data_IF_306572970343
#
_entry.id   IF_306572970343
#
_cell.length_a   1.000
_cell.length_b   1.000
_cell.length_c   1.000
_cell.angle_alpha   90.00
_cell.angle_beta   90.00
_cell.angle_gamma   90.00
#
_symmetry.space_group_name_H-M   'P 1'
#
loop_
_entity.id
_entity.type
_entity.pdbx_description
1 polymer ?
#
# COMPACT_ATOMS: atom_id res chain seq x y z
N UNK A 1 -12.44 -52.11 -16.60
CA UNK A 1 -13.06 -50.98 -16.41
C UNK A 1 -11.50 -50.18 -16.02
N UNK A 2 -11.32 -48.98 -15.92
CA UNK A 2 -10.58 -48.34 -15.41
C UNK A 2 -10.63 -47.03 -15.42
N UNK A 3 -11.50 -46.66 -13.82
CA UNK A 3 -12.01 -45.40 -14.13
C UNK A 3 -11.49 -44.49 -13.48
N UNK A 4 -10.85 -43.69 -14.96
CA UNK A 4 -10.24 -42.37 -14.54
C UNK A 4 -10.35 -41.26 -14.19
N UNK A 5 -10.29 -40.97 -12.18
CA UNK A 5 -10.73 -40.11 -11.41
C UNK A 5 -10.02 -38.73 -11.81
N UNK A 6 -10.65 -37.71 -12.38
CA UNK A 6 -10.46 -36.29 -12.93
C UNK A 6 -9.97 -35.40 -11.72
N UNK A 7 -8.64 -35.39 -11.07
CA UNK A 7 -8.41 -34.70 -9.96
C UNK A 7 -8.81 -33.49 -10.39
N UNK A 8 -10.28 -32.79 -10.90
CA UNK A 8 -10.00 -31.46 -10.41
C UNK A 8 -8.98 -30.71 -9.00
N UNK A 9 -7.82 -30.09 -10.07
CA UNK A 9 -6.97 -29.25 -8.45
C UNK A 9 -8.34 -28.11 -8.95
N UNK A 10 -8.67 -27.98 -7.73
CA UNK A 10 -9.19 -26.47 -7.20
C UNK A 10 -7.95 -25.63 -6.80
N UNK A 11 -7.71 -24.90 -7.39
CA UNK A 11 -6.30 -24.01 -7.20
C UNK A 11 -7.68 -22.60 -7.04
N UNK A 12 -7.69 -22.90 -5.72
CA UNK A 12 -8.29 -22.05 -4.58
C UNK A 12 -7.37 -20.45 -5.25
N UNK A 13 -8.03 -19.78 -5.90
CA UNK A 13 -7.46 -18.09 -6.44
C UNK A 13 -7.55 -17.77 -5.00
N UNK A 14 -6.11 -17.71 -4.05
CA UNK A 14 -5.68 -16.95 -2.84
C UNK A 14 -5.59 -15.79 -3.45
N UNK A 15 -6.28 -14.82 -2.22
CA UNK A 15 -5.98 -13.19 -2.45
C UNK A 15 -4.39 -12.86 -2.76
N UNK A 16 -3.89 -12.37 -3.90
CA UNK A 16 -2.63 -11.73 -3.36
C UNK A 16 -2.09 -10.88 -1.85
N UNK A 17 -2.73 -10.82 -1.21
CA UNK A 17 -3.36 -9.59 -0.46
C UNK A 17 -1.64 -9.93 0.33
N UNK A 18 -1.07 -9.26 0.97
CA UNK A 18 0.05 -9.34 2.31
C UNK A 18 -0.79 -8.79 3.10
N UNK A 19 -0.81 -9.31 4.30
CA UNK A 19 -1.02 -9.14 5.69
C UNK A 19 0.02 -9.19 6.66
N UNK A 20 0.15 -8.28 7.11
CA UNK A 20 1.37 -7.70 8.47
C UNK A 20 0.38 -7.28 9.59
N UNK A 21 1.31 -7.02 10.93
CA UNK A 21 0.70 -6.69 11.80
C UNK A 21 -0.30 -6.15 11.93
N UNK A 22 -0.31 -4.60 11.71
CA UNK A 22 -0.98 -3.88 11.62
C UNK A 22 -1.12 -2.67 10.75
N UNK A 23 -1.12 -3.47 9.45
CA UNK A 23 -1.35 -3.49 8.04
C UNK A 23 -1.60 -4.28 6.86
N UNK A 24 -2.56 -4.14 5.71
CA UNK A 24 -2.71 -4.73 5.25
C UNK A 24 -1.98 -3.90 3.07
N UNK A 25 -1.50 -4.95 2.97
CA UNK A 25 -1.13 -4.37 1.32
C UNK A 25 -1.82 -5.52 0.20
N UNK A 26 -2.69 -4.62 -0.77
CA UNK A 26 -3.33 -5.25 -1.73
C UNK A 26 -2.98 -4.51 -2.90
N UNK A 27 -3.30 -5.43 -4.18
CA UNK A 27 -2.69 -4.89 -5.22
C UNK A 27 -3.93 -5.32 -6.60
N UNK A 28 -3.37 -5.46 -7.74
CA UNK A 28 -4.65 -5.61 -8.99
C UNK A 28 -4.63 -6.80 -8.90
N UNK A 29 -3.98 -7.75 -8.36
CA UNK A 29 -4.50 -9.18 -8.28
C UNK A 29 -5.85 -9.31 -7.56
N UNK A 30 -6.01 -8.84 -6.06
CA UNK A 30 -6.82 -8.88 -5.35
C UNK A 30 -7.93 -7.75 -5.71
N UNK A 31 -7.97 -7.38 -6.91
CA UNK A 31 -9.64 -6.92 -7.44
C UNK A 31 -9.47 -7.42 -9.06
N UNK A 32 -8.16 -8.21 -9.51
CA UNK A 32 -8.71 -8.43 -10.93
C UNK A 32 -9.29 -10.22 -11.35
N UNK A 33 -10.54 -10.02 -12.12
CA UNK A 33 -10.57 -11.23 -12.33
C UNK A 33 -11.20 -12.12 -11.11
N UNK A 34 -11.55 -11.72 -9.80
CA UNK A 34 -12.24 -12.22 -8.67
C UNK A 34 -13.82 -12.42 -8.88
N UNK A 35 -14.00 -13.76 -8.28
CA UNK A 35 -15.45 -14.01 -8.18
C UNK A 35 -16.19 -12.97 -7.47
N UNK A 36 -15.87 -12.71 -6.86
CA UNK A 36 -16.69 -11.43 -5.93
C UNK A 36 -16.42 -9.96 -6.37
N UNK A 37 -16.90 -9.11 -6.71
CA UNK A 37 -16.80 -8.04 -7.04
C UNK A 37 -16.24 -6.81 -6.33
N UNK A 38 -15.86 -7.67 -4.73
CA UNK A 38 -15.69 -6.62 -3.72
C UNK A 38 -14.29 -7.80 -2.79
N UNK A 39 -13.51 -6.11 -2.51
CA UNK A 39 -12.51 -6.79 -1.47
C UNK A 39 -13.14 -6.66 -0.07
N UNK A 40 -12.61 -7.50 0.66
CA UNK A 40 -12.74 -6.62 2.33
C UNK A 40 -11.68 -6.50 2.90
N UNK A 41 -11.10 -5.29 3.33
CA UNK A 41 -10.61 -4.80 4.31
C UNK A 41 -10.86 -5.28 5.80
N UNK A 42 -10.14 -6.03 7.06
CA UNK A 42 -10.91 -6.39 7.97
C UNK A 42 -9.48 -6.53 8.50
N UNK A 43 -9.72 -5.95 10.37
CA UNK A 43 -8.50 -5.68 10.96
C UNK A 43 -8.04 -4.24 11.19
N UNK A 44 -7.05 -3.78 10.40
CA UNK A 44 -6.46 -2.35 10.63
C UNK A 44 -7.82 -1.31 10.77
N UNK A 45 -8.68 -1.36 10.57
CA UNK A 45 -9.85 -0.10 10.51
C UNK A 45 -10.80 -0.95 11.48
N UNK A 46 -10.88 -1.36 12.18
CA UNK A 46 -11.74 -1.37 13.38
C UNK A 46 -11.59 -0.15 14.27
N UNK A 47 -10.86 0.56 14.59
CA UNK A 47 -11.24 1.87 15.51
C UNK A 47 -10.58 2.74 14.08
N UNK A 48 -9.53 2.62 13.78
CA UNK A 48 -8.91 3.78 12.89
C UNK A 48 -8.10 3.43 11.61
N UNK A 49 -7.91 3.77 10.71
CA UNK A 49 -7.19 3.38 9.91
C UNK A 49 -6.69 4.28 8.76
N UNK A 50 -5.79 4.55 8.36
CA UNK A 50 -4.72 5.44 7.16
C UNK A 50 -4.72 4.58 5.84
N UNK A 51 -5.83 4.97 4.66
CA UNK A 51 -5.81 4.59 3.57
C UNK A 51 -4.79 5.06 2.87
N UNK A 52 -3.97 4.59 2.11
CA UNK A 52 -3.13 4.92 0.95
C UNK A 52 -3.06 4.15 -0.49
N UNK A 53 -3.33 5.45 -1.49
CA UNK A 53 -2.98 4.45 -2.51
C UNK A 53 -2.15 4.68 -3.49
N UNK A 54 -1.56 4.02 -4.10
CA UNK A 54 -0.41 4.18 -5.31
C UNK A 54 -1.59 3.82 -6.61
N UNK A 55 -1.08 4.35 -8.15
CA UNK A 55 -1.91 4.12 -9.36
C UNK A 55 -0.72 4.09 -10.73
N UNK A 56 -0.47 3.44 -11.52
CA UNK A 56 -0.14 4.27 -12.80
C UNK A 56 -0.62 4.78 -13.07
N UNK A 57 -0.35 5.57 -14.25
CA UNK A 57 -0.91 6.53 -15.29
C UNK A 57 -2.45 6.22 -16.08
N UNK A 58 -2.01 5.15 -16.69
CA UNK A 58 -2.63 4.13 -17.56
C UNK A 58 -4.09 3.85 -16.85
N UNK A 59 -3.67 3.40 -15.33
CA UNK A 59 -4.45 2.98 -14.44
C UNK A 59 -5.75 3.89 -14.06
N UNK A 60 -5.31 4.71 -14.23
CA UNK A 60 -6.43 6.51 -13.50
C UNK A 60 -7.92 5.81 -13.80
N UNK A 61 -8.51 5.22 -15.20
CA UNK A 61 -9.65 5.06 -15.52
C UNK A 61 -9.77 3.85 -14.50
N UNK A 62 -9.53 2.82 -14.28
CA UNK A 62 -9.80 1.80 -13.61
C UNK A 62 -9.29 2.35 -12.22
N UNK A 63 -8.68 2.32 -11.86
CA UNK A 63 -9.00 2.84 -10.37
C UNK A 63 -9.82 4.14 -9.85
N UNK A 64 -10.42 4.88 -10.98
CA UNK A 64 -11.59 6.10 -10.85
C UNK A 64 -13.31 4.97 -10.29
N UNK A 65 -12.83 3.35 -10.89
CA UNK A 65 -14.11 2.29 -10.78
C UNK A 65 -13.61 1.38 -9.50
N UNK A 66 -12.88 1.67 -8.52
CA UNK A 66 -12.53 0.98 -7.36
C UNK A 66 -13.04 1.74 -6.60
N UNK A 67 -14.17 1.81 -6.08
CA UNK A 67 -14.43 2.50 -5.32
C UNK A 67 -14.49 1.81 -3.53
N UNK A 68 -13.66 2.52 -2.78
CA UNK A 68 -13.50 2.26 -1.26
C UNK A 68 -15.00 2.51 -0.95
N UNK A 69 -15.79 1.80 0.02
CA UNK A 69 -17.05 2.13 0.71
C UNK A 69 -16.97 2.70 1.68
N UNK A 70 -17.65 4.09 1.77
CA UNK A 70 -17.91 4.70 3.47
C UNK A 70 -18.57 4.55 4.03
N UNK A 71 -18.97 5.10 4.76
CA UNK A 71 -20.46 5.60 5.72
C UNK A 71 -21.60 7.10 3.99
N UNK A 72 -20.47 7.62 4.15
CA UNK A 72 -20.72 8.54 3.65
C UNK A 72 -20.83 8.81 2.27
N UNK A 73 -20.67 7.31 1.76
CA UNK A 73 -20.50 8.07 0.43
C UNK A 73 -19.86 6.23 -0.28
N UNK A 74 -19.26 7.47 -1.61
CA UNK A 74 -17.43 6.19 -2.15
C UNK A 74 -16.78 7.25 -2.46
N UNK A 75 -14.93 7.06 -2.25
CA UNK A 75 -14.10 7.30 -2.36
C UNK A 75 -13.29 6.74 -3.26
N UNK A 76 -12.85 7.24 -4.31
CA UNK A 76 -12.11 5.71 -5.80
C UNK A 76 -10.35 5.49 -5.39
N UNK A 77 -10.22 5.13 -5.64
CA UNK A 77 -8.60 4.58 -5.62
C UNK A 77 -8.09 5.56 -6.51
N UNK A 78 -8.45 5.94 -7.77
CA UNK A 78 -7.79 6.62 -8.15
C UNK A 78 -7.54 8.54 -7.57
N UNK A 79 -9.21 8.92 -7.29
CA UNK A 79 -9.01 10.27 -6.31
C UNK A 79 -8.28 10.04 -4.79
N UNK A 80 -8.06 9.00 -4.64
CA UNK A 80 -6.97 8.78 -3.16
C UNK A 80 -5.33 8.57 -3.68
N UNK A 81 -5.31 8.05 -4.74
CA UNK A 81 -3.96 8.26 -5.17
C UNK A 81 -3.55 9.73 -5.62
N UNK A 82 -4.53 10.49 -6.11
CA UNK A 82 -3.53 11.49 -6.57
C UNK A 82 -3.72 12.86 -4.92
N UNK A 83 -3.98 12.33 -3.92
CA UNK A 83 -3.98 12.83 -2.74
C UNK A 83 -2.38 13.55 -2.18
N UNK A 84 -1.85 14.33 -2.83
CA UNK A 84 -0.45 14.74 -2.88
C UNK A 84 -0.19 16.11 -2.02
N UNK A 85 0.19 16.22 -1.03
CA UNK A 85 1.08 17.75 -0.46
C UNK A 85 2.01 18.23 -1.80
N UNK A 86 1.10 19.54 -2.80
CA UNK A 86 2.16 20.10 -3.67
C UNK A 86 3.22 20.10 -3.44
N UNK A 87 3.57 20.66 -2.06
CA UNK A 87 4.91 20.96 -1.47
C UNK A 87 5.86 19.85 -1.45
N UNK A 88 5.53 18.72 -1.42
CA UNK A 88 6.23 17.99 -0.01
C UNK A 88 6.19 16.50 -1.16
N UNK A 89 5.32 16.53 -1.74
CA UNK A 89 5.03 15.17 -2.57
C UNK A 89 4.14 14.34 -1.46
N UNK A 90 3.80 14.42 -0.34
CA UNK A 90 3.67 13.64 0.45
C UNK A 90 2.02 13.23 0.39
N UNK A 91 2.32 11.56 0.24
CA UNK A 91 0.52 11.24 0.59
C UNK A 91 -0.03 11.13 1.46
N UNK A 92 -1.43 11.82 1.05
CA UNK A 92 -2.71 12.25 2.06
C UNK A 92 -3.47 11.16 2.48
N UNK A 93 -3.39 10.23 3.54
CA UNK A 93 -4.11 9.27 3.97
C UNK A 93 -5.59 9.57 3.50
N UNK A 94 -6.75 8.98 3.30
CA UNK A 94 -8.19 8.85 3.68
C UNK A 94 -7.68 8.41 5.27
N UNK A 95 -8.46 8.63 5.84
CA UNK A 95 -8.80 8.36 7.67
C UNK A 95 -10.16 7.71 7.71
N UNK A 96 -10.27 6.59 8.12
CA UNK A 96 -11.48 5.85 8.37
C UNK A 96 -11.42 5.39 9.97
N UNK A 97 -12.86 5.63 10.31
CA UNK A 97 -12.86 5.43 11.76
C UNK A 97 -14.09 4.64 12.22
N UNK A 98 -13.93 3.63 12.51
CA UNK A 98 -14.93 2.69 13.73
C UNK A 98 -15.51 2.03 12.14
N UNK A 99 -14.64 1.49 11.55
CA UNK A 99 -14.65 0.62 10.29
C UNK A 99 -14.72 -0.76 10.73
N UNK A 100 -15.43 -1.91 11.03
CA UNK A 100 -14.44 -2.89 11.88
C UNK A 100 -14.24 -3.60 10.45
N UNK A 101 -15.07 -3.61 9.04
CA UNK A 101 -14.71 -4.38 7.70
C UNK A 101 -15.13 -3.06 6.76
N UNK A 102 -14.06 -2.52 5.85
CA UNK A 102 -14.02 -2.23 5.00
C UNK A 102 -14.10 -2.99 3.54
N UNK A 103 -14.96 -2.24 3.03
CA UNK A 103 -15.24 -2.97 1.49
C UNK A 103 -14.55 -1.67 0.58
N UNK A 104 -14.16 -2.50 -0.73
CA UNK A 104 -13.59 -1.66 -1.91
C UNK A 104 -14.22 -2.41 -3.08
N UNK A 105 -15.13 -1.68 -3.72
CA UNK A 105 -15.95 -2.73 -5.03
C UNK A 105 -15.43 -2.32 -5.96
N UNK A 106 -14.93 -3.48 -6.73
CA UNK A 106 -14.28 -3.02 -8.49
C UNK A 106 -15.98 -3.32 -9.29
N UNK A 107 -15.56 -1.92 -10.34
CA UNK A 107 -16.73 -1.29 -10.79
C UNK A 107 -16.12 -1.51 -12.43
N UNK A 108 -15.19 -1.99 -12.68
CA UNK A 108 -14.72 -2.05 -13.82
C UNK A 108 -15.48 -4.00 -14.47
N UNK A 109 -15.37 -3.30 -15.83
CA UNK A 109 -15.70 -4.92 -16.36
C UNK A 109 -15.34 -5.36 -16.49
N UNK A 110 -15.89 -6.98 -16.61
CA UNK A 110 -14.64 -8.01 -16.29
C UNK A 110 -13.87 -7.88 -14.93
N UNK A 111 -14.43 -7.15 -13.69
CA UNK A 111 -13.42 -7.10 -12.90
C UNK A 111 -12.25 -6.64 -13.36
N UNK A 112 -12.06 -6.28 -14.15
CA UNK A 112 -10.58 -5.28 -14.54
C UNK A 112 -9.72 -4.59 -13.66
N UNK A 113 -8.48 -4.90 -13.45
CA UNK A 113 -7.85 -3.91 -12.52
C UNK A 113 -6.50 -3.45 -13.16
N UNK A 114 -5.95 -2.79 -13.07
CA UNK A 114 -4.49 -1.83 -13.51
C UNK A 114 -3.92 -1.89 -12.37
N UNK A 115 -2.70 -1.96 -13.05
CA UNK A 115 -1.60 -1.89 -11.29
C UNK A 115 -2.10 -0.53 -10.31
N UNK A 116 -1.83 -1.45 -9.30
CA UNK A 116 -2.03 -0.53 -8.28
C UNK A 116 -1.63 -0.81 -6.63
N UNK A 117 -1.23 0.30 -6.02
CA UNK A 117 -1.10 -0.72 -4.80
C UNK A 117 -2.14 0.43 -3.76
N UNK A 118 -3.07 -0.74 -3.10
CA UNK A 118 -3.69 -0.29 -1.84
C UNK A 118 -3.25 -0.27 -0.36
N UNK A 119 -2.89 0.07 0.40
CA UNK A 119 -2.02 0.39 1.80
C UNK A 119 -2.80 0.87 2.51
N UNK A 120 -3.31 -0.61 3.74
CA UNK A 120 -4.40 0.45 4.85
C UNK A 120 -3.59 -0.28 5.96
N UNK A 121 -3.50 1.00 6.81
CA UNK A 121 -2.43 0.64 8.27
C UNK A 121 -3.43 1.19 9.08
N UNK A 122 -3.44 0.50 10.15
CA UNK A 122 -4.07 0.65 11.46
C UNK A 122 -3.34 2.17 12.39
N UNK A 123 -4.54 3.10 12.32
CA UNK A 123 -4.10 4.31 12.38
C UNK A 123 -4.05 4.58 14.45
N UNK A 124 -3.81 3.65 15.02
CA UNK A 124 -3.29 3.30 16.34
C UNK A 124 -2.16 3.34 16.50
N UNK A 125 -1.15 2.57 15.51
CA UNK A 125 0.18 2.35 15.82
C UNK A 125 0.79 3.43 16.05
N UNK A 126 2.03 3.58 16.97
CA UNK A 126 2.83 4.35 17.15
C UNK A 126 3.46 5.06 16.36
N UNK A 127 3.66 4.28 15.14
CA UNK A 127 4.26 5.08 13.77
C UNK A 127 3.76 6.21 12.55
N UNK A 128 2.51 5.72 12.67
CA UNK A 128 1.73 7.02 11.64
C UNK A 128 2.27 8.19 11.62
N UNK A 129 2.15 8.59 13.12
CA UNK A 129 2.64 10.21 13.80
C UNK A 129 3.81 10.79 13.61
N UNK A 130 4.81 10.04 12.95
CA UNK A 130 6.23 9.91 12.36
C UNK A 130 6.53 9.34 11.27
N UNK A 131 5.69 8.72 10.70
CA UNK A 131 6.26 8.06 9.74
C UNK A 131 5.67 9.08 8.08
N UNK A 132 6.17 8.94 7.29
CA UNK A 132 5.75 9.73 5.86
C UNK A 132 5.60 8.78 4.64
N UNK A 133 4.54 8.85 3.96
CA UNK A 133 4.43 8.15 2.64
C UNK A 133 4.74 9.06 1.82
N UNK A 134 5.24 8.38 0.05
CA UNK A 134 5.33 9.04 -1.05
C UNK A 134 4.97 7.65 -1.74
N UNK A 135 4.73 8.09 -2.91
CA UNK A 135 5.04 7.57 -4.34
C UNK A 135 6.52 7.62 -4.64
N UNK A 136 6.74 5.88 -5.34
CA UNK A 136 7.96 6.25 -5.73
C UNK A 136 8.18 7.19 -7.21
N UNK A 137 7.46 7.67 -7.73
CA UNK A 137 7.79 8.11 -8.91
C UNK A 137 7.60 9.62 -8.43
N UNK A 138 8.18 10.81 -9.26
CA UNK A 138 8.71 11.72 -8.78
C UNK A 138 9.51 11.99 -7.12
N UNK A 139 9.59 10.89 -6.50
CA UNK A 139 10.45 11.19 -5.15
C UNK A 139 11.73 11.43 -4.88
N UNK A 140 11.70 13.10 -4.59
CA UNK A 140 12.93 13.89 -4.44
C UNK A 140 12.98 14.60 -3.28
N UNK A 141 13.40 13.85 -2.41
CA UNK A 141 13.43 14.22 -1.09
C UNK A 141 14.99 15.08 -0.77
N UNK A 142 15.23 16.35 -0.52
CA UNK A 142 16.25 16.77 0.27
C UNK A 142 16.99 15.99 1.49
N UNK A 143 18.44 15.80 0.91
CA UNK A 143 18.91 14.49 2.48
C UNK A 143 18.56 15.40 3.65
N UNK A 144 18.70 16.87 4.41
CA UNK A 144 18.07 17.76 5.26
C UNK A 144 16.48 17.64 5.50
N UNK A 145 15.96 16.83 4.44
CA UNK A 145 14.71 16.85 4.94
C UNK A 145 14.14 15.04 5.04
N UNK A 146 14.73 14.41 4.97
CA UNK A 146 14.70 12.98 4.89
C UNK A 146 13.75 12.62 6.34
N UNK A 147 12.54 12.24 6.97
CA UNK A 147 12.21 11.79 7.70
C UNK A 147 12.59 10.89 8.56
N UNK A 148 12.44 10.59 9.99
CA UNK A 148 12.75 9.47 11.03
C UNK A 148 12.49 7.85 10.26
N UNK A 149 11.01 8.12 9.70
CA UNK A 149 10.64 7.03 8.91
C UNK A 149 9.82 7.22 7.44
N UNK A 150 10.27 6.63 6.86
CA UNK A 150 9.34 7.07 5.55
C UNK A 150 8.85 5.96 4.65
N UNK A 151 7.33 5.45 4.12
CA UNK A 151 6.93 4.76 3.16
C UNK A 151 7.28 5.11 1.73
N UNK A 152 7.88 4.37 0.97
CA UNK A 152 7.83 4.32 -0.34
C UNK A 152 7.10 3.77 -1.17
N UNK A 153 6.17 4.07 -1.54
CA UNK A 153 4.85 3.23 -2.80
C UNK A 153 5.34 3.31 -4.10
N UNK A 154 4.52 2.05 -4.47
CA UNK A 154 4.61 2.28 -6.32
C UNK A 154 3.78 0.93 -6.50
N UNK A 155 3.43 1.33 -8.05
CA UNK A 155 2.36 0.19 -8.85
C UNK A 155 3.62 -0.19 -9.65
N UNK A 156 4.54 0.09 -9.54
CA UNK A 156 5.80 -0.50 -10.76
C UNK A 156 6.60 -0.89 -9.62
N UNK A 157 7.77 -2.07 -10.31
CA UNK A 157 9.05 -1.84 -9.82
C UNK A 157 9.89 -0.46 -9.88
N UNK A 158 10.49 -0.06 -8.89
CA UNK A 158 11.28 1.10 -8.47
C UNK A 158 12.35 0.66 -7.82
N UNK A 159 13.76 1.62 -8.28
CA UNK A 159 14.73 1.95 -7.33
C UNK A 159 14.85 2.99 -6.11
N UNK A 160 15.41 2.83 -5.08
CA UNK A 160 15.64 4.01 -4.51
C UNK A 160 17.15 4.54 -4.28
N UNK A 161 17.69 5.25 -4.35
CA UNK A 161 18.88 5.52 -4.42
C UNK A 161 19.03 7.22 -3.21
N UNK A 162 19.95 6.60 -2.63
CA UNK A 162 20.47 7.93 -1.48
C UNK A 162 21.89 8.89 -2.07
N UNK A 163 21.66 9.63 -2.20
CA UNK A 163 22.98 10.61 -2.53
C UNK A 163 24.40 10.58 -1.69
N UNK A 164 25.27 10.56 -2.28
CA UNK A 164 26.45 10.31 -1.59
C UNK A 164 26.68 11.83 -0.59
N UNK A 165 26.53 11.90 0.98
CA UNK A 165 27.20 12.73 1.45
C UNK A 165 28.46 13.47 1.44
N UNK A 166 28.62 14.42 1.53
CA UNK A 166 30.11 15.01 1.54
C UNK A 166 30.72 14.98 3.20
N UNK A 167 29.83 14.76 4.17
CA UNK A 167 30.36 14.53 5.78
C UNK A 167 30.32 12.83 5.87
N UNK A 168 30.91 12.42 7.02
CA UNK A 168 31.27 11.16 7.11
C UNK A 168 29.98 10.69 8.44
N UNK A 169 28.88 11.84 8.51
CA UNK A 169 27.87 11.23 9.43
C UNK A 169 26.94 10.48 8.79
N UNK A 170 27.31 8.35 8.80
CA UNK A 170 27.08 7.60 8.63
C UNK A 170 25.13 7.58 8.80
N UNK A 171 24.43 7.99 8.19
CA UNK A 171 22.67 7.63 8.45
C UNK A 171 22.92 6.35 7.63
N UNK A 172 23.22 5.09 8.14
CA UNK A 172 22.93 3.78 7.71
C UNK A 172 21.02 3.77 7.47
N UNK A 173 20.58 3.27 6.31
CA UNK A 173 19.24 3.48 5.82
C UNK A 173 19.22 1.46 5.98
N UNK A 174 17.38 1.76 6.56
CA UNK A 174 17.18 0.40 6.75
C UNK A 174 15.97 0.14 5.86
N UNK A 175 16.13 -0.32 5.03
CA UNK A 175 14.73 -0.82 3.96
C UNK A 175 14.24 -1.97 4.31
N UNK A 176 12.97 -2.02 4.48
CA UNK A 176 11.80 -3.22 4.92
C UNK A 176 10.45 -3.14 3.36
N UNK A 177 10.22 -4.37 3.56
CA UNK A 177 9.18 -4.37 2.23
C UNK A 177 7.21 -4.39 2.99
N UNK A 178 7.82 -3.31 3.93
CA UNK A 178 6.25 -3.86 5.18
C UNK A 178 5.77 -2.28 5.49
N UNK A 179 6.26 -1.48 4.65
CA UNK A 179 5.72 -0.45 4.95
C UNK A 179 6.06 0.39 6.40
N UNK A 180 5.17 0.64 7.17
CA UNK A 180 5.42 1.70 8.56
C UNK A 180 5.13 0.10 9.46
N UNK A 181 4.91 -0.93 9.28
CA UNK A 181 5.35 -2.15 10.11
C UNK A 181 6.49 -2.85 9.91
N UNK A 182 6.85 -3.44 10.93
CA UNK A 182 8.08 -4.15 10.89
C UNK A 182 9.24 -2.93 11.72
N UNK A 183 9.27 -1.92 11.70
CA UNK A 183 10.30 -0.41 11.83
C UNK A 183 10.65 -0.74 13.56
N UNK A 184 10.99 -1.76 13.95
CA UNK A 184 10.97 -2.24 15.11
C UNK A 184 12.79 -1.40 15.09
N UNK A 185 12.91 -0.42 16.44
CA UNK A 185 14.21 0.21 16.32
C UNK A 185 15.56 -0.59 16.87
N UNK A 186 14.97 -1.28 17.50
CA UNK A 186 15.95 -2.33 18.02
C UNK A 186 16.68 -3.08 17.62
N UNK A 187 16.67 -3.11 16.20
CA UNK A 187 17.53 -4.31 15.45
C UNK A 187 18.15 -3.30 13.87
N UNK A 188 18.38 -1.70 14.18
CA UNK A 188 19.18 -1.21 13.40
C UNK A 188 20.93 -1.49 13.15
N UNK A 189 21.15 -2.61 12.71
CA UNK A 189 22.29 -2.81 12.92
C UNK A 189 23.27 -2.10 11.97
N UNK A 190 24.32 -1.52 12.56
CA UNK A 190 25.39 -0.59 12.37
C UNK A 190 25.57 -1.36 11.20
N UNK A 191 25.05 -0.95 10.05
CA UNK A 191 25.69 -1.95 8.19
C UNK A 191 27.27 -0.56 8.38
N UNK A 192 27.73 -1.65 8.93
CA UNK A 192 29.65 -1.28 8.05
C UNK A 192 29.62 -1.20 7.12
N UNK A 193 30.02 -0.18 6.26
CA UNK A 193 30.42 -0.01 4.36
C UNK A 193 31.69 -0.38 5.07
N UNK A 194 32.67 -1.19 4.54
CA UNK A 194 34.05 -0.50 4.22
C UNK A 194 34.21 0.31 2.97
#
# INVERSE_FOLDING_TARGET
MITIGCLFLLVGLAGARVDFYASQIFDEFDFKGQSSASVSIDGPCEVSCAIYASITQESSKKGSNLLIQLPSGFVSVADLASRIDPTTNEKWPLIVNNTAKLTVVNGNANKDAGPLVLYAFDGRHSDLPSGRAFDADGLNLPIDQLPLRLTVMSARPFTIQQAARDQPSKQGMRATLTGFDGMDDSACVDLYYT
#
